data_IF_987104632874
#
_entry.id   IF_987104632874
#
_cell.length_a   1.000
_cell.length_b   1.000
_cell.length_c   1.000
_cell.angle_alpha   90.00
_cell.angle_beta   90.00
_cell.angle_gamma   90.00
#
_symmetry.space_group_name_H-M   'P 1'
#
loop_
_entity.id
_entity.type
_entity.pdbx_description
1 polymer ?
#
# COMPACT_ATOMS: atom_id res chain seq x y z
N UNK A 1 2.24 -10.69 6.37
CA UNK A 1 2.69 -9.83 4.53
C UNK A 1 1.61 -9.46 4.15
N UNK A 2 0.79 -9.36 4.28
CA UNK A 2 -0.36 -8.25 3.19
C UNK A 2 -0.24 -7.00 3.76
N UNK A 3 0.27 -6.72 4.80
CA UNK A 3 0.49 -5.04 5.29
C UNK A 3 1.98 -4.45 4.36
N UNK A 4 2.92 -5.70 4.29
CA UNK A 4 4.23 -5.10 3.68
C UNK A 4 3.95 -5.34 1.94
N UNK A 5 3.44 -6.40 1.25
CA UNK A 5 2.73 -5.98 0.49
C UNK A 5 1.80 -4.77 -0.36
N UNK A 6 1.11 -4.52 0.58
CA UNK A 6 0.40 -3.20 0.25
C UNK A 6 1.31 -1.95 0.55
N UNK A 7 2.46 -2.16 1.63
CA UNK A 7 3.47 -0.81 1.51
C UNK A 7 4.03 -0.81 0.55
N UNK A 8 4.38 -1.93 -0.19
CA UNK A 8 5.35 -1.89 -1.63
C UNK A 8 4.54 -1.42 -2.65
N UNK A 9 2.95 -2.10 -2.86
CA UNK A 9 2.90 -1.57 -3.92
C UNK A 9 2.20 0.07 -3.81
N UNK A 10 2.08 0.49 -2.76
CA UNK A 10 1.53 1.77 -2.64
C UNK A 10 3.20 2.49 -3.29
N UNK A 11 4.22 2.47 -2.10
CA UNK A 11 5.59 2.83 -2.25
C UNK A 11 6.16 2.98 -4.08
N UNK A 12 5.56 1.43 -4.93
CA UNK A 12 5.66 1.54 -6.53
C UNK A 12 4.66 2.35 -7.09
N UNK A 13 2.93 2.94 -6.63
CA UNK A 13 2.21 3.79 -7.22
C UNK A 13 3.13 4.92 -7.30
N UNK A 14 3.20 5.16 -6.29
CA UNK A 14 3.82 6.61 -6.08
C UNK A 14 5.42 7.20 -6.52
N UNK A 15 5.85 5.96 -7.18
CA UNK A 15 7.48 5.63 -8.41
C UNK A 15 8.43 6.10 -7.31
N UNK A 16 8.23 5.89 -5.85
CA UNK A 16 9.58 5.83 -5.01
C UNK A 16 10.01 4.30 -4.70
N UNK A 17 10.14 3.20 -5.48
CA UNK A 17 11.42 1.99 -5.22
C UNK A 17 12.35 1.88 -6.64
N UNK A 18 12.90 2.02 -6.74
CA UNK A 18 14.23 1.39 -7.35
C UNK A 18 15.54 2.75 -7.06
N UNK A 19 16.61 2.07 -7.31
CA UNK A 19 17.96 2.99 -7.30
C UNK A 19 18.15 4.70 -7.15
N UNK A 20 17.17 4.83 -8.69
CA UNK A 20 17.03 6.62 -8.61
C UNK A 20 16.16 6.79 -8.27
N UNK A 21 14.97 6.05 -7.07
CA UNK A 21 13.62 6.85 -6.59
C UNK A 21 14.58 7.04 -4.71
N UNK A 22 15.42 6.59 -4.69
CA UNK A 22 16.19 6.80 -2.74
C UNK A 22 16.07 8.56 -2.42
N UNK A 23 16.69 9.44 -3.46
CA UNK A 23 16.00 10.74 -2.95
C UNK A 23 15.26 11.00 -2.46
N UNK A 24 14.16 10.50 -3.37
CA UNK A 24 12.67 11.00 -3.30
C UNK A 24 12.29 9.72 -2.09
N UNK A 25 12.41 8.98 -2.19
CA UNK A 25 12.25 8.29 -0.42
C UNK A 25 12.75 8.85 0.82
N UNK A 26 13.55 9.44 0.50
CA UNK A 26 14.36 10.15 1.80
C UNK A 26 13.50 11.24 2.00
N UNK A 27 12.78 12.11 0.95
CA UNK A 27 12.18 13.40 0.96
C UNK A 27 11.10 13.56 0.58
N UNK A 28 10.05 12.02 0.85
CA UNK A 28 8.79 12.09 1.17
C UNK A 28 7.99 12.85 1.86
N UNK A 29 7.15 13.47 1.42
CA UNK A 29 6.17 14.10 2.19
C UNK A 29 5.53 12.87 3.45
N UNK A 30 4.70 13.95 3.70
CA UNK A 30 3.83 12.94 5.18
C UNK A 30 2.60 12.15 4.51
N UNK A 31 2.00 13.06 3.38
CA UNK A 31 1.02 12.63 2.68
C UNK A 31 0.85 11.30 2.37
N UNK A 32 2.10 11.87 1.75
CA UNK A 32 2.52 10.33 0.82
C UNK A 32 2.86 9.03 1.61
N UNK A 33 3.54 9.29 2.69
CA UNK A 33 3.88 7.97 4.05
C UNK A 33 2.28 7.94 4.18
N UNK A 34 1.85 8.92 4.63
CA UNK A 34 0.34 8.33 5.08
C UNK A 34 -0.60 7.46 4.41
N UNK A 35 -0.73 8.27 3.12
CA UNK A 35 -0.98 7.43 1.68
C UNK A 35 -0.75 5.70 1.93
N UNK A 36 0.57 5.61 1.87
CA UNK A 36 1.70 4.58 1.48
C UNK A 36 0.77 3.42 2.82
N UNK A 37 0.58 3.85 4.06
CA UNK A 37 0.30 3.19 5.25
C UNK A 37 -1.36 3.09 5.41
N UNK A 38 -1.82 3.64 4.10
CA UNK A 38 -3.51 3.95 4.68
C UNK A 38 -3.72 2.16 3.45
N UNK A 39 -2.91 2.37 2.06
CA UNK A 39 -3.14 1.19 1.78
C UNK A 39 -2.25 -0.46 2.08
N UNK A 40 -1.12 -0.21 2.79
CA UNK A 40 -0.51 -0.75 3.62
C UNK A 40 -1.74 -1.71 4.91
N UNK A 41 -2.44 -0.72 5.48
CA UNK A 41 -3.68 -1.41 6.69
C UNK A 41 -4.83 -1.82 5.44
N UNK A 42 -5.29 -1.06 4.61
CA UNK A 42 -6.26 -1.65 4.03
C UNK A 42 -6.11 -3.47 3.84
N UNK A 43 -4.86 -3.38 2.77
CA UNK A 43 -4.44 -4.76 2.49
C UNK A 43 -4.58 -5.56 3.74
N UNK A 44 -4.10 -5.13 4.62
CA UNK A 44 -3.92 -6.51 5.84
C UNK A 44 -5.46 -6.65 6.49
N UNK A 45 -6.26 -5.56 6.24
CA UNK A 45 -7.50 -5.65 6.78
C UNK A 45 -8.68 -6.31 6.08
N UNK A 46 -8.32 -6.37 4.42
CA UNK A 46 -9.25 -7.33 4.08
C UNK A 46 -8.82 -8.16 3.96
N UNK A 47 -7.15 -8.83 4.07
CA UNK A 47 -6.75 -10.13 4.32
C UNK A 47 -7.07 -10.59 5.65
N UNK A 48 -7.37 -10.24 7.03
CA UNK A 48 -7.52 -10.62 8.07
C UNK A 48 -9.00 -10.67 8.12
N UNK A 49 -9.88 -10.19 7.19
CA UNK A 49 -11.44 -10.54 7.54
C UNK A 49 -11.67 -11.14 7.16
N UNK A 50 -11.10 -12.42 5.99
CA UNK A 50 -11.63 -13.90 5.85
C UNK A 50 -10.32 -14.94 6.16
N UNK A 51 -10.61 -15.93 5.82
CA UNK A 51 -9.87 -17.45 6.48
C UNK A 51 -8.52 -17.14 5.59
N UNK A 52 -7.60 -17.66 6.16
CA UNK A 52 -6.12 -17.31 5.70
C UNK A 52 -5.44 -16.43 4.97
N UNK A 53 -4.10 -16.63 4.62
CA UNK A 53 -3.56 -15.52 3.95
C UNK A 53 -3.76 -14.50 2.78
N UNK A 54 -4.89 -14.70 2.41
CA UNK A 54 -5.82 -14.40 1.29
C UNK A 54 -5.32 -12.65 0.74
N UNK A 55 -4.90 -11.92 0.56
CA UNK A 55 -4.70 -10.66 0.22
C UNK A 55 -5.51 -10.12 -0.98
N UNK A 56 -5.97 -8.77 -0.93
CA UNK A 56 -7.06 -8.10 -1.55
C UNK A 56 -6.42 -7.92 -3.30
N UNK A 57 -7.13 -8.30 -4.29
CA UNK A 57 -6.85 -8.13 -5.94
C UNK A 57 -7.11 -6.15 -6.02
N UNK A 58 -6.81 -5.96 -6.75
CA UNK A 58 -6.89 -4.40 -6.97
C UNK A 58 -8.00 -3.80 -6.84
N UNK A 59 -9.18 -4.15 -7.31
CA UNK A 59 -10.49 -3.71 -6.70
C UNK A 59 -10.87 -4.05 -5.47
N UNK A 60 -10.85 -4.66 -5.01
CA UNK A 60 -10.94 -5.21 -3.47
C UNK A 60 -10.38 -4.40 -2.36
N UNK A 61 -8.51 -4.13 -2.96
CA UNK A 61 -7.94 -3.05 -1.95
C UNK A 61 -7.96 -1.08 -2.68
N UNK A 62 -9.30 -1.27 -4.02
CA UNK A 62 -9.37 0.33 -4.14
C UNK A 62 -11.06 0.34 -3.25
N UNK A 63 -11.89 -0.34 -3.26
CA UNK A 63 -12.88 -0.50 -2.72
C UNK A 63 -12.82 -0.83 -1.47
N UNK A 64 -11.81 -1.08 -0.39
CA UNK A 64 -11.58 -0.49 0.60
C UNK A 64 -10.88 0.42 1.26
N UNK A 65 -10.23 1.17 0.23
CA UNK A 65 -9.75 2.61 0.13
C UNK A 65 -10.57 3.60 -0.08
N UNK A 66 -11.71 3.55 0.01
CA UNK A 66 -12.91 4.24 -0.35
C UNK A 66 -13.15 4.97 -1.56
N UNK A 67 -11.72 4.71 -2.89
CA UNK A 67 -12.02 5.11 -3.82
C UNK A 67 -12.72 4.63 -4.70
N UNK A 68 -13.87 5.68 -5.12
CA UNK A 68 -14.58 5.00 -6.58
C UNK A 68 -13.83 5.36 -7.50
#
# INVERSE_FOLDING_TARGET
>A
DAFMSGTLHALAAHGLLGPDARDRLHAVDRDTVADVLRHAVASAAVTVSRAGANPPGPDELRTALGVN
#
